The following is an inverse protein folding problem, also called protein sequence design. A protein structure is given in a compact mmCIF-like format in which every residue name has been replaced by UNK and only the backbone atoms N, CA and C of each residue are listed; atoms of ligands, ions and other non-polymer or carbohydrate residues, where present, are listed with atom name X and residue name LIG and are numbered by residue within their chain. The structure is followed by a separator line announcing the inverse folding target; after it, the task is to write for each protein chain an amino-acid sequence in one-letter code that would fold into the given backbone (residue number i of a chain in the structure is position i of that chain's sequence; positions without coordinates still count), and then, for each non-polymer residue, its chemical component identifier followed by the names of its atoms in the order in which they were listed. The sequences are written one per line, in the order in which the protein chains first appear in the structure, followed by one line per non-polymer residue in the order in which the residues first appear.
data_IF_792061563453
#
_entry.id   IF_792061563453
#
_cell.length_a   1.000
_cell.length_b   1.000
_cell.length_c   1.000
_cell.angle_alpha   90.00
_cell.angle_beta   90.00
_cell.angle_gamma   90.00
#
_symmetry.space_group_name_H-M   'P 1'
#
loop_
_entity.id
_entity.type
_entity.pdbx_description
1 polymer ?
#
# COMPACT_ATOMS: atom_id res chain seq x y z
N UNK A 1 -33.71 -30.29 -28.22
CA UNK A 1 -32.79 -30.77 -26.64
C UNK A 1 -30.97 -30.56 -27.19
N UNK A 2 -30.58 -29.50 -26.51
CA UNK A 2 -29.16 -29.50 -26.48
C UNK A 2 -29.30 -28.23 -25.20
N UNK A 3 -28.80 -28.93 -23.85
CA UNK A 3 -28.90 -28.28 -22.57
C UNK A 3 -27.36 -28.09 -22.39
N UNK A 4 -26.49 -27.17 -22.47
CA UNK A 4 -25.38 -26.68 -21.86
C UNK A 4 -25.39 -25.17 -21.38
N UNK A 5 -25.90 -25.07 -19.68
CA UNK A 5 -24.72 -24.48 -18.73
C UNK A 5 -24.37 -23.49 -19.41
N UNK A 6 -24.37 -22.37 -19.51
CA UNK A 6 -23.56 -21.08 -19.06
C UNK A 6 -23.95 -20.38 -17.53
N UNK A 7 -22.58 -21.09 -17.26
CA UNK A 7 -21.57 -20.39 -15.52
C UNK A 7 -21.65 -19.23 -15.31
N UNK A 8 -22.86 -18.88 -13.92
CA UNK A 8 -22.12 -17.76 -13.45
C UNK A 8 -21.28 -17.81 -13.04
N UNK A 9 -20.57 -16.70 -14.15
CA UNK A 9 -19.21 -16.12 -13.27
C UNK A 9 -19.24 -14.45 -13.20
N UNK A 10 -20.13 -14.65 -11.89
CA UNK A 10 -19.97 -13.95 -10.62
C UNK A 10 -18.56 -13.54 -10.06
N UNK A 11 -17.45 -13.77 -10.89
CA UNK A 11 -16.46 -13.60 -9.87
C UNK A 11 -16.75 -12.56 -9.14
N UNK A 12 -16.77 -13.06 -8.05
CA UNK A 12 -16.75 -12.22 -6.65
C UNK A 12 -16.15 -10.96 -6.57
N UNK A 13 -15.70 -9.54 -7.22
CA UNK A 13 -15.00 -8.28 -6.09
C UNK A 13 -15.38 -9.14 -4.66
N UNK A 14 -14.20 -9.60 -4.37
CA UNK A 14 -13.35 -9.77 -3.31
C UNK A 14 -13.67 -8.27 -2.74
N UNK A 15 -14.50 -7.87 -2.38
CA UNK A 15 -14.28 -6.41 -1.41
C UNK A 15 -13.75 -7.19 0.16
N UNK A 16 -12.42 -6.67 -0.08
CA UNK A 16 -11.49 -6.81 0.24
C UNK A 16 -11.82 -6.42 2.26
N UNK A 17 -11.80 -6.65 3.21
CA UNK A 17 -11.85 -5.66 4.52
C UNK A 17 -10.86 -4.32 4.64
N UNK A 18 -10.90 -3.11 3.82
CA UNK A 18 -10.29 -1.97 3.95
C UNK A 18 -9.23 -2.40 4.67
N UNK A 19 -7.97 -2.19 4.79
CA UNK A 19 -6.68 -2.34 5.47
C UNK A 19 -7.27 -1.25 6.67
N UNK A 20 -8.43 -0.42 7.16
CA UNK A 20 -9.14 0.24 7.86
C UNK A 20 -9.54 -0.86 9.06
N UNK A 21 -10.15 -1.50 8.69
CA UNK A 21 -10.99 -2.36 9.52
C UNK A 21 -10.18 -3.38 10.58
N UNK A 22 -9.05 -3.72 10.06
CA UNK A 22 -8.05 -4.70 10.98
C UNK A 22 -6.77 -3.43 11.67
N UNK A 23 -6.66 -2.33 10.94
CA UNK A 23 -5.72 -1.65 11.81
C UNK A 23 -6.65 -0.59 13.06
N UNK A 24 -8.14 -0.72 12.90
CA UNK A 24 -8.97 -0.29 13.80
C UNK A 24 -8.75 -1.25 15.31
N UNK A 25 -8.41 -2.03 15.49
CA UNK A 25 -8.60 -2.87 16.63
C UNK A 25 -6.41 -2.20 17.16
N UNK A 26 -6.03 -2.30 16.32
CA UNK A 26 -4.65 -2.27 17.17
C UNK A 26 -4.05 -0.74 17.12
N UNK A 27 -4.57 -0.27 15.97
CA UNK A 27 -3.66 1.08 15.79
C UNK A 27 -5.00 2.29 17.18
N UNK A 28 -5.66 1.74 17.45
CA UNK A 28 -6.81 2.23 18.69
C UNK A 28 -5.80 2.36 20.04
N UNK A 29 -5.54 1.13 20.23
CA UNK A 29 -4.17 1.68 21.24
C UNK A 29 -3.00 2.03 20.97
N UNK A 30 -2.46 2.29 19.66
CA UNK A 30 -1.44 3.40 18.94
C UNK A 30 -1.50 4.73 19.99
N UNK A 31 -2.72 5.35 19.44
CA UNK A 31 -3.17 6.79 19.76
C UNK A 31 -3.33 7.25 21.10
N UNK A 32 -3.75 5.48 21.98
CA UNK A 32 -3.78 5.91 23.13
C UNK A 32 -2.51 6.17 24.15
N UNK A 33 -1.45 5.15 23.24
CA UNK A 33 0.24 5.38 24.07
C UNK A 33 0.75 6.56 23.40
N UNK A 34 0.08 7.39 22.58
CA UNK A 34 0.81 8.61 21.76
C UNK A 34 0.26 9.98 22.74
N UNK A 35 -0.47 9.74 23.08
CA UNK A 35 -1.07 11.30 23.75
C UNK A 35 -1.01 10.79 25.48
N UNK A 36 -0.55 9.88 25.89
CA UNK A 36 -0.44 9.98 27.38
C UNK A 36 1.32 10.14 28.11
N UNK A 37 1.63 11.42 27.83
CA UNK A 37 3.33 11.83 27.83
C UNK A 37 3.56 11.35 29.39
N UNK A 38 4.96 10.43 29.57
CA UNK A 38 5.89 10.62 30.89
C UNK A 38 4.98 9.85 31.95
N UNK A 39 5.62 8.89 31.84
CA UNK A 39 5.51 8.23 32.91
C UNK A 39 6.15 6.40 33.77
N UNK A 40 7.34 6.07 32.57
CA UNK A 40 7.64 5.00 32.70
C UNK A 40 9.37 4.61 33.14
N UNK A 41 9.53 5.16 34.12
CA UNK A 41 11.28 4.84 34.00
C UNK A 41 11.05 3.70 34.84
N UNK A 42 12.08 3.03 34.54
CA UNK A 42 12.77 1.67 34.54
C UNK A 42 14.03 0.85 34.35
N UNK A 43 14.74 0.25 34.89
CA UNK A 43 16.46 -0.72 34.81
C UNK A 43 17.32 -0.98 33.48
N UNK A 44 17.96 -1.16 33.30
CA UNK A 44 18.90 -0.87 32.00
C UNK A 44 19.50 -2.02 31.68
N UNK A 45 19.66 -3.37 32.18
CA UNK A 45 20.60 -4.42 32.42
C UNK A 45 20.20 -5.42 31.51
N UNK A 46 18.95 -5.52 31.36
CA UNK A 46 18.48 -7.21 30.81
C UNK A 46 17.88 -6.47 29.35
N UNK A 47 17.39 -5.50 29.09
CA UNK A 47 16.74 -5.22 27.99
C UNK A 47 17.56 -4.76 26.58
N UNK A 48 18.97 -4.84 27.23
CA UNK A 48 20.41 -4.54 25.98
C UNK A 48 20.06 -5.55 24.90
N UNK A 49 19.99 -7.17 25.45
CA UNK A 49 20.25 -8.61 25.17
C UNK A 49 19.36 -8.33 23.22
N UNK A 50 17.73 -7.94 24.02
CA UNK A 50 16.50 -8.26 23.81
C UNK A 50 16.28 -6.97 22.25
N UNK A 51 16.50 -5.97 22.96
CA UNK A 51 16.31 -4.92 22.02
C UNK A 51 17.71 -5.12 20.55
N UNK A 52 19.35 -5.71 20.50
CA UNK A 52 20.49 -6.09 19.71
C UNK A 52 19.87 -6.64 19.29
N UNK A 53 19.06 -8.00 19.13
CA UNK A 53 18.40 -8.81 18.37
C UNK A 53 17.26 -8.20 17.65
N UNK A 54 16.31 -7.90 18.01
CA UNK A 54 15.10 -7.29 17.21
C UNK A 54 15.45 -5.75 16.97
N UNK A 55 16.81 -4.88 16.70
CA UNK A 55 17.25 -4.43 16.08
C UNK A 55 18.22 -4.43 14.91
N UNK A 56 18.33 -5.63 15.17
CA UNK A 56 19.34 -6.12 13.54
C UNK A 56 18.35 -7.20 12.67
N UNK A 57 17.03 -7.79 13.36
CA UNK A 57 16.50 -8.71 12.48
C UNK A 57 15.51 -7.64 12.07
N UNK A 58 15.47 -7.98 10.31
CA UNK A 58 13.92 -7.65 9.64
C UNK A 58 12.79 -8.93 10.28
N UNK A 59 13.28 -10.30 10.11
CA UNK A 59 12.41 -11.38 10.89
C UNK A 59 12.06 -11.60 12.06
N UNK A 60 10.85 -11.31 12.80
CA UNK A 60 11.14 -11.47 14.14
C UNK A 60 10.53 -12.67 14.44
N UNK A 61 10.14 -13.64 13.73
CA UNK A 61 9.64 -14.89 13.88
C UNK A 61 10.49 -15.82 14.08
N UNK A 62 11.56 -15.80 13.15
CA UNK A 62 13.21 -16.70 13.55
C UNK A 62 13.71 -16.17 14.71
N UNK A 63 13.49 -14.62 15.25
CA UNK A 63 14.18 -13.89 16.56
C UNK A 63 13.17 -14.81 17.48
N UNK A 64 12.64 -15.31 17.32
CA UNK A 64 11.44 -15.53 18.52
C UNK A 64 11.35 -16.55 19.16
N UNK A 65 11.23 -17.92 18.05
CA UNK A 65 11.23 -19.28 18.32
C UNK A 65 12.56 -19.61 19.00
N UNK A 66 13.75 -18.99 19.32
CA UNK A 66 14.83 -19.12 19.88
C UNK A 66 14.48 -18.87 21.12
N UNK A 67 13.43 -18.00 21.78
CA UNK A 67 13.86 -17.16 23.27
C UNK A 67 12.17 -17.88 23.79
N UNK A 68 12.90 -18.91 24.70
CA UNK A 68 12.43 -19.44 26.05
C UNK A 68 12.53 -18.38 26.73
N UNK A 69 10.75 -17.99 27.05
CA UNK A 69 10.50 -16.64 28.15
C UNK A 69 10.07 -16.02 27.75
N UNK A 70 10.07 -15.55 26.26
CA UNK A 70 8.67 -14.46 26.16
C UNK A 70 7.21 -14.41 26.26
N UNK A 71 6.44 -13.53 26.74
CA UNK A 71 5.37 -13.34 27.23
C UNK A 71 4.36 -13.93 25.79
N UNK A 72 3.04 -14.46 26.26
CA UNK A 72 2.18 -14.64 25.09
C UNK A 72 1.77 -13.35 24.36
N UNK A 73 1.34 -12.22 25.45
CA UNK A 73 1.49 -10.80 24.55
C UNK A 73 2.32 -10.37 24.09
N UNK A 74 3.55 -10.84 24.03
CA UNK A 74 4.88 -10.52 23.27
C UNK A 74 4.80 -10.82 21.90
N UNK A 75 4.47 -12.37 21.85
CA UNK A 75 4.24 -13.34 20.61
C UNK A 75 3.09 -12.70 19.56
N UNK A 76 1.98 -11.94 20.22
CA UNK A 76 0.87 -11.65 19.43
C UNK A 76 1.16 -10.19 19.35
N UNK A 77 1.78 -9.25 19.62
CA UNK A 77 2.47 -8.28 18.67
C UNK A 77 3.44 -8.43 17.80
N UNK A 78 4.05 -9.20 18.37
CA UNK A 78 4.76 -9.43 17.13
C UNK A 78 4.47 -10.47 15.57
N UNK A 79 3.33 -11.42 16.34
CA UNK A 79 2.60 -12.18 15.02
C UNK A 79 1.65 -10.70 14.55
N UNK A 80 1.34 -10.02 14.89
CA UNK A 80 0.29 -8.44 14.43
C UNK A 80 1.32 -7.88 13.67
N UNK A 81 2.37 -7.37 13.94
CA UNK A 81 3.47 -7.09 12.91
C UNK A 81 3.80 -7.39 11.88
N UNK A 82 4.48 -8.93 11.75
CA UNK A 82 4.52 -9.68 10.79
C UNK A 82 3.32 -9.53 9.60
N UNK A 83 1.73 -9.99 10.05
CA UNK A 83 1.06 -10.14 9.30
C UNK A 83 0.72 -8.03 8.78
N UNK A 84 0.54 -7.03 9.53
CA UNK A 84 0.39 -6.27 8.57
C UNK A 84 1.92 -5.74 8.12
N UNK A 85 3.15 -6.23 7.93
CA UNK A 85 3.99 -6.22 7.08
C UNK A 85 4.11 -6.72 5.90
N UNK A 86 3.32 -8.12 6.11
CA UNK A 86 3.28 -8.98 4.42
C UNK A 86 1.96 -8.36 4.12
N UNK A 87 0.98 -7.92 4.89
CA UNK A 87 -0.04 -6.91 4.02
C UNK A 87 -0.09 -5.76 3.27
N UNK A 88 1.36 -5.13 3.97
CA UNK A 88 1.78 -3.90 3.35
C UNK A 88 2.51 -4.18 1.82
N UNK A 89 3.27 -5.41 2.58
CA UNK A 89 4.50 -5.89 1.35
C UNK A 89 3.61 -5.77 -0.22
N UNK A 90 2.74 -6.99 0.11
CA UNK A 90 1.48 -7.47 -1.13
C UNK A 90 0.74 -6.13 -1.57
N UNK A 91 0.29 -5.36 -0.73
CA UNK A 91 -0.38 -4.55 -1.45
C UNK A 91 0.46 -3.20 -2.11
N UNK A 92 1.92 -3.29 -1.45
CA UNK A 92 2.62 -2.82 -2.18
C UNK A 92 3.30 -3.14 -3.81
N UNK A 93 3.18 -4.56 -4.09
CA UNK A 93 4.09 -4.96 -4.64
C UNK A 93 2.85 -5.49 -5.80
N UNK A 94 1.56 -5.77 -5.71
CA UNK A 94 0.34 -5.55 -6.14
C UNK A 94 -0.22 -4.05 -6.74
N UNK A 95 0.44 -2.46 -6.47
CA UNK A 95 0.10 -1.28 -6.79
C UNK A 95 1.37 -0.82 -7.97
N UNK A 96 2.00 -1.34 -7.44
CA UNK A 96 3.69 -1.72 -8.12
C UNK A 96 3.90 -2.12 -9.34
N UNK A 97 2.78 -3.34 -9.21
CA UNK A 97 3.15 -4.68 -9.83
C UNK A 97 1.96 -3.86 -11.38
N UNK A 98 0.91 -3.59 -11.03
CA UNK A 98 -0.08 -2.82 -11.87
C UNK A 98 0.26 -1.64 -12.75
N UNK A 99 0.99 -0.98 -11.99
CA UNK A 99 1.77 0.35 -12.62
C UNK A 99 2.40 0.18 -13.74
N UNK A 100 3.47 -0.96 -13.19
CA UNK A 100 4.89 -1.63 -14.07
C UNK A 100 4.06 -1.90 -15.53
N UNK A 101 2.84 -2.70 -15.04
CA UNK A 101 2.25 -2.83 -16.24
C UNK A 101 1.52 -2.17 -17.23
N UNK A 102 0.92 -1.35 -16.83
CA UNK A 102 -0.02 0.03 -17.18
C UNK A 102 0.85 0.73 -17.98
N UNK A 103 2.38 1.12 -17.63
CA UNK A 103 3.22 1.89 -18.11
C UNK A 103 4.01 1.31 -19.18
N UNK A 104 4.21 -0.19 -19.18
CA UNK A 104 4.85 -0.39 -20.21
C UNK A 104 3.83 -0.98 -21.51
N UNK A 105 2.88 -1.14 -21.26
CA UNK A 105 1.63 -1.21 -22.21
C UNK A 105 1.71 0.30 -23.09
N UNK A 106 1.41 1.40 -21.90
CA UNK A 106 1.66 2.73 -23.04
C UNK A 106 2.73 2.87 -23.42
N UNK A 107 4.36 2.19 -23.37
CA UNK A 107 5.42 2.96 -23.82
C UNK A 107 5.45 2.06 -25.14
N UNK A 108 4.90 0.71 -25.44
CA UNK A 108 4.54 -0.14 -26.21
C UNK A 108 3.36 0.37 -27.47
N UNK A 109 2.60 1.13 -26.81
CA UNK A 109 1.31 1.66 -27.68
C UNK A 109 1.55 2.21 -28.72
N UNK A 110 1.43 2.08 -29.64
CA UNK A 110 1.01 2.91 -31.20
C UNK A 110 -0.42 3.80 -30.80
N UNK A 111 -0.12 4.73 -30.84
CA UNK A 111 -1.05 5.86 -30.78
C UNK A 111 -2.13 6.07 -31.90
N UNK A 112 -1.48 5.80 -32.57
CA UNK A 112 -2.03 5.86 -34.31
C UNK A 112 -3.50 5.18 -34.46
N UNK A 113 -4.48 5.50 -34.07
CA UNK A 113 -5.72 4.78 -34.46
C UNK A 113 -6.58 5.02 -35.64
N UNK A 114 -5.53 5.63 -36.24
CA UNK A 114 -6.62 5.73 -37.89
C UNK A 114 -7.90 7.51 -37.66
N UNK A 115 -7.88 7.86 -38.72
CA UNK A 115 -9.05 8.44 -38.97
C UNK A 115 -10.40 8.03 -39.33
N UNK A 116 -10.25 6.85 -39.50
CA UNK A 116 -11.92 6.20 -39.54
C UNK A 116 -11.84 5.75 -38.23
N UNK A 117 -11.34 5.89 -37.00
CA UNK A 117 -11.27 5.07 -35.56
C UNK A 117 -13.05 5.39 -35.45
N UNK A 118 -13.56 6.40 -35.29
CA UNK A 118 -14.95 6.78 -35.57
C UNK A 118 -15.94 6.46 -36.74
N UNK A 119 -16.54 5.82 -36.31
CA UNK A 119 -17.61 5.71 -37.20
C UNK A 119 -19.43 6.23 -36.87
N UNK A 120 -19.34 7.18 -37.10
CA UNK A 120 -20.93 7.43 -36.45
C UNK A 120 -21.98 6.98 -37.88
N UNK A 121 -23.24 5.81 -37.10
CA UNK A 121 -23.84 5.76 -38.38
C UNK A 121 -25.41 6.01 -37.73
N UNK A 122 -26.25 6.50 -38.97
CA UNK A 122 -27.54 7.29 -38.60
C UNK A 122 -28.27 6.15 -38.79
N UNK A 123 -29.32 5.35 -37.85
CA UNK A 123 -30.12 4.89 -38.01
C UNK A 123 -31.17 5.13 -38.55
N UNK A 124 -32.37 3.95 -39.02
CA UNK A 124 -33.76 4.30 -40.19
C UNK A 124 -34.80 5.13 -38.70
N UNK A 125 -34.31 4.59 -37.41
CA UNK A 125 -35.23 5.45 -36.07
C UNK A 125 -34.87 6.35 -36.54
N UNK A 126 -33.68 7.30 -36.94
CA UNK A 126 -33.37 8.52 -36.48
C UNK A 126 -32.32 8.40 -35.37
N UNK A 127 -31.98 7.27 -34.57
CA UNK A 127 -31.04 7.33 -33.59
C UNK A 127 -29.57 7.19 -34.13
N UNK A 128 -28.45 7.76 -33.64
CA UNK A 128 -26.91 8.00 -34.12
C UNK A 128 -26.42 7.01 -33.59
N UNK A 129 -25.96 5.70 -33.70
CA UNK A 129 -24.80 4.65 -33.69
C UNK A 129 -23.16 5.75 -33.93
N UNK A 130 -22.30 5.35 -32.53
CA UNK A 130 -21.09 5.15 -32.76
C UNK A 130 -19.96 4.57 -32.30
N UNK A 131 -19.63 3.59 -33.51
CA UNK A 131 -18.73 2.63 -33.37
C UNK A 131 -17.15 2.90 -32.95
N UNK A 132 -16.61 2.45 -32.24
CA UNK A 132 -14.95 3.13 -31.94
C UNK A 132 -14.30 1.33 -33.16
N UNK A 133 -13.16 2.02 -33.40
CA UNK A 133 -12.38 0.75 -34.06
C UNK A 133 -12.12 0.24 -32.69
N UNK A 134 -11.32 -1.24 -33.07
CA UNK A 134 -10.39 -2.36 -31.77
C UNK A 134 -9.14 -1.34 -31.39
N UNK A 135 -8.38 -0.58 -32.28
CA UNK A 135 -7.36 0.04 -32.07
C UNK A 135 -7.47 0.85 -30.49
N UNK A 136 -8.69 2.23 -31.43
CA UNK A 136 -9.24 3.10 -30.36
C UNK A 136 -9.50 2.26 -29.49
N UNK A 137 -10.09 1.16 -29.08
CA UNK A 137 -10.73 0.84 -27.69
C UNK A 137 -9.46 0.31 -27.39
N UNK A 138 -8.43 -0.25 -27.63
CA UNK A 138 -7.53 -0.94 -26.98
C UNK A 138 -6.83 0.19 -26.38
N UNK A 139 -6.51 1.42 -27.36
CA UNK A 139 -5.48 2.21 -26.80
C UNK A 139 -6.24 3.32 -25.74
N UNK A 140 -7.71 3.57 -25.37
CA UNK A 140 -8.23 3.89 -24.56
C UNK A 140 -8.19 3.34 -23.32
N UNK A 141 -8.43 2.22 -23.69
CA UNK A 141 -8.29 1.45 -21.82
C UNK A 141 -6.88 1.08 -21.44
N UNK A 142 -6.01 0.86 -22.26
CA UNK A 142 -4.52 1.21 -21.60
C UNK A 142 -4.00 2.59 -21.75
N UNK A 143 -4.96 3.92 -21.61
CA UNK A 143 -4.84 4.88 -20.66
C UNK A 143 -5.52 4.75 -19.96
N UNK A 144 -6.53 4.75 -19.43
CA UNK A 144 -7.67 4.17 -18.39
C UNK A 144 -6.63 3.69 -17.95
N UNK A 145 -6.35 2.21 -18.04
CA UNK A 145 -5.51 1.22 -16.73
C UNK A 145 -4.53 2.19 -16.78
N UNK A 146 -3.39 3.01 -17.10
CA UNK A 146 -2.65 3.90 -16.36
C UNK A 146 -3.06 4.35 -15.69
N UNK A 147 -4.18 5.54 -15.81
CA UNK A 147 -4.10 6.77 -14.62
C UNK A 147 -5.02 5.72 -13.76
N UNK A 148 -5.85 4.72 -13.95
CA UNK A 148 -6.04 3.43 -12.75
C UNK A 148 -4.94 3.37 -12.43
N UNK A 149 -4.03 2.69 -12.50
CA UNK A 149 -2.86 2.30 -11.66
C UNK A 149 -2.19 3.31 -11.27
N UNK A 150 -2.27 4.24 -11.59
CA UNK A 150 -1.07 5.41 -11.07
C UNK A 150 -1.79 6.23 -9.71
N UNK A 151 -3.21 6.45 -9.72
CA UNK A 151 -4.44 6.65 -8.70
C UNK A 151 -4.30 5.58 -7.65
N UNK A 152 -4.07 4.47 -8.11
CA UNK A 152 -3.95 3.54 -7.08
C UNK A 152 -2.90 3.37 -5.90
N UNK A 153 -1.68 3.60 -7.03
CA UNK A 153 -0.29 3.64 -6.55
C UNK A 153 -0.09 4.97 -5.30
N UNK A 154 -1.14 6.21 -5.70
CA UNK A 154 -1.30 7.16 -4.92
C UNK A 154 -1.85 7.36 -3.78
N UNK A 155 -3.00 6.08 -3.61
CA UNK A 155 -4.17 5.50 -2.77
C UNK A 155 -3.25 4.96 -1.81
N UNK A 156 -2.38 4.02 -2.55
CA UNK A 156 -1.75 2.98 -1.58
C UNK A 156 -0.98 3.97 -0.56
N UNK A 157 -0.17 4.62 -1.71
CA UNK A 157 1.10 5.55 -0.47
C UNK A 157 0.13 6.75 0.65
N UNK A 158 -0.82 6.98 0.57
CA UNK A 158 -2.05 8.23 1.03
C UNK A 158 -2.10 7.16 2.17
N UNK A 159 -3.22 6.31 1.71
CA UNK A 159 -3.72 5.11 3.18
C UNK A 159 -2.65 4.96 4.04
N UNK A 160 -1.51 4.48 3.49
CA UNK A 160 -0.05 3.84 4.38
C UNK A 160 1.03 5.00 4.86
N UNK A 161 0.20 5.89 4.35
CA UNK A 161 1.14 7.51 4.79
C UNK A 161 1.57 7.36 6.29
N UNK A 162 0.92 6.93 7.36
CA UNK A 162 1.01 7.26 9.11
C UNK A 162 1.90 5.96 9.40
N UNK A 163 2.01 4.78 7.77
CA UNK A 163 3.04 3.62 8.52
C UNK A 163 5.00 4.12 9.20
N UNK A 164 5.32 5.18 8.22
CA UNK A 164 6.41 5.59 8.17
C UNK A 164 6.50 6.85 7.75
N UNK A 165 7.24 7.91 8.28
CA UNK A 165 8.08 8.81 7.11
C UNK A 165 8.52 8.66 5.53
N UNK A 166 8.89 7.85 5.32
CA UNK A 166 9.71 7.23 3.91
C UNK A 166 7.96 6.86 3.69
N UNK A 167 7.30 6.25 3.66
CA UNK A 167 5.91 6.05 2.79
C UNK A 167 5.43 7.71 3.01
N UNK A 168 5.09 8.47 4.09
CA UNK A 168 4.87 9.74 3.80
C UNK A 168 5.62 10.43 2.32
N UNK A 169 6.82 10.41 2.15
CA UNK A 169 7.55 10.53 1.23
C UNK A 169 7.39 10.24 0.03
N UNK A 170 6.89 9.17 -0.57
CA UNK A 170 6.20 8.45 -1.22
C UNK A 170 4.86 9.09 -1.70
N UNK A 171 4.00 9.05 -1.16
CA UNK A 171 2.98 9.50 -1.07
C UNK A 171 3.01 11.08 -1.38
N UNK A 172 4.31 12.32 -0.91
CA UNK A 172 4.36 13.27 -1.97
C UNK A 172 4.81 12.87 -3.58
N UNK A 173 6.12 12.17 -3.22
CA UNK A 173 6.51 11.79 -4.45
C UNK A 173 5.36 11.39 -6.04
N UNK A 174 4.47 10.63 -5.35
CA UNK A 174 3.43 10.22 -6.57
C UNK A 174 2.52 11.23 -6.61
N UNK A 175 2.02 11.51 -5.86
CA UNK A 175 1.36 13.23 -5.76
C UNK A 175 1.34 14.20 -6.67
N UNK A 176 3.10 14.06 -6.74
CA UNK A 176 3.90 15.29 -7.44
C UNK A 176 3.58 15.59 -8.79
N UNK A 177 2.15 15.56 -9.45
CA UNK A 177 2.35 15.40 -11.02
C UNK A 177 1.95 16.55 -11.50
N UNK A 178 1.49 17.72 -10.68
CA UNK A 178 1.32 18.82 -11.12
C UNK A 178 2.21 19.69 -12.01
N UNK A 179 3.34 19.60 -12.19
CA UNK A 179 4.64 19.82 -12.80
C UNK A 179 4.21 19.97 -14.21
N UNK A 180 3.29 18.76 -15.23
CA UNK A 180 3.16 18.84 -16.27
C UNK A 180 1.73 18.79 -16.18
N UNK A 181 0.94 19.48 -15.61
CA UNK A 181 -0.54 19.34 -15.40
C UNK A 181 -1.06 19.88 -16.90
N UNK A 182 -0.22 20.82 -16.90
CA UNK A 182 -1.03 20.98 -18.84
C UNK A 182 -0.42 20.55 -19.91
N UNK A 183 0.42 19.91 -19.67
CA UNK A 183 1.06 18.78 -20.63
C UNK A 183 -0.22 17.44 -20.83
N UNK A 184 -0.18 17.04 -19.67
CA UNK A 184 -1.41 15.84 -19.60
C UNK A 184 -2.68 16.35 -20.46
N UNK A 185 -3.06 17.84 -19.82
CA UNK A 185 -4.62 18.17 -20.07
C UNK A 185 -4.97 18.70 -21.44
N UNK A 186 -3.56 18.73 -22.46
CA UNK A 186 -3.42 18.87 -23.62
C UNK A 186 -3.73 17.94 -24.28
N UNK A 187 -3.48 16.22 -24.04
CA UNK A 187 -4.29 15.06 -24.40
C UNK A 187 -5.42 14.64 -23.57
N UNK A 188 -6.15 15.12 -22.68
CA UNK A 188 -7.36 14.98 -21.69
C UNK A 188 -7.22 14.63 -20.88
N UNK A 189 -6.14 14.44 -19.99
CA UNK A 189 -5.69 13.85 -18.48
C UNK A 189 -5.51 15.37 -18.32
N UNK A 190 -6.51 15.34 -17.05
CA UNK A 190 -6.02 16.42 -16.04
C UNK A 190 -5.87 16.10 -14.70
N UNK A 191 -5.13 16.90 -13.66
CA UNK A 191 -4.88 16.49 -12.78
C UNK A 191 -5.41 17.21 -11.32
N UNK A 192 -5.91 16.34 -10.30
CA UNK A 192 -6.37 17.31 -9.19
C UNK A 192 -5.50 17.52 -8.42
N UNK A 193 -4.95 18.82 -8.06
CA UNK A 193 -3.95 19.73 -7.66
C UNK A 193 -3.96 19.71 -6.23
N UNK A 194 -5.01 18.89 -5.29
CA UNK A 194 -4.55 18.90 -4.17
C UNK A 194 -4.20 17.15 -3.75
N UNK A 195 -4.30 16.38 -4.62
CA UNK A 195 -4.28 15.02 -4.26
C UNK A 195 -3.13 13.86 -5.23
N UNK A 196 -2.92 15.27 -6.54
CA UNK A 196 -1.96 14.65 -7.82
C UNK A 196 -2.93 13.68 -8.64
N UNK A 197 -4.05 13.04 -7.91
CA UNK A 197 -4.88 11.94 -8.66
C UNK A 197 -4.85 12.22 -10.60
N UNK A 198 -4.61 11.65 -11.34
CA UNK A 198 -5.55 11.91 -12.76
C UNK A 198 -6.87 11.35 -13.01
N UNK A 199 -7.43 11.84 -13.80
CA UNK A 199 -9.01 11.94 -14.77
C UNK A 199 -8.39 12.35 -16.46
N UNK A 200 -9.51 11.37 -16.51
CA UNK A 200 -9.98 11.41 -18.53
C UNK A 200 -10.65 12.11 -18.54
N UNK A 201 -10.69 12.66 -19.63
CA UNK A 201 -11.94 13.00 -20.08
C UNK A 201 -11.91 12.67 -21.92
N UNK A 202 -12.64 11.90 -21.83
CA UNK A 202 -12.52 10.81 -22.95
C UNK A 202 -12.38 11.37 -24.36
N UNK A 203 -13.47 11.99 -24.69
CA UNK A 203 -14.02 12.75 -25.57
C UNK A 203 -12.43 13.28 -26.31
N UNK A 204 -11.96 14.57 -25.51
CA UNK A 204 -10.68 15.28 -25.88
C UNK A 204 -9.48 14.24 -25.62
N UNK A 205 -9.68 12.81 -25.52
CA UNK A 205 -8.45 12.05 -25.68
C UNK A 205 -8.49 11.35 -26.98
N UNK A 206 -9.67 10.92 -27.44
CA UNK A 206 -10.21 10.18 -28.37
C UNK A 206 -10.29 11.70 -29.18
N UNK A 207 -10.39 12.36 -29.43
CA UNK A 207 -9.91 13.72 -30.55
C UNK A 207 -8.57 13.98 -30.95
N UNK A 208 -7.67 13.93 -29.90
CA UNK A 208 -6.32 13.87 -29.65
C UNK A 208 -5.58 13.09 -30.29
N UNK A 209 -6.24 11.41 -30.29
CA UNK A 209 -5.69 10.30 -30.54
C UNK A 209 -5.69 10.24 -32.31
N UNK A 210 -6.87 10.31 -32.35
CA UNK A 210 -7.22 10.62 -33.87
C UNK A 210 -6.35 11.30 -35.05
N UNK A 211 -6.54 12.80 -33.83
CA UNK A 211 -6.28 14.21 -34.57
C UNK A 211 -4.81 14.34 -34.82
N UNK A 212 -3.99 13.51 -33.47
CA UNK A 212 -2.31 14.14 -33.45
C UNK A 212 -1.75 12.91 -32.26
N UNK A 213 -2.01 11.84 -32.53
CA UNK A 213 -1.39 10.48 -32.12
C UNK A 213 -0.12 10.59 -31.29
N UNK A 214 1.03 11.37 -31.82
CA UNK A 214 2.35 11.72 -31.87
C UNK A 214 2.14 12.80 -30.50
N UNK A 215 1.42 13.47 -30.07
CA UNK A 215 0.47 14.55 -29.01
C UNK A 215 0.86 13.43 -28.10
N UNK A 216 0.16 12.49 -28.19
CA UNK A 216 -0.86 11.76 -26.95
C UNK A 216 0.74 10.73 -26.58
N UNK A 217 1.33 9.79 -27.76
CA UNK A 217 2.78 9.50 -27.52
C UNK A 217 3.29 9.58 -26.77
N UNK A 218 3.85 11.18 -27.10
CA UNK A 218 4.71 12.15 -26.45
C UNK A 218 4.34 12.32 -24.87
N UNK A 219 3.08 12.76 -24.34
CA UNK A 219 2.60 12.86 -23.53
C UNK A 219 3.00 12.15 -22.34
N UNK A 220 2.08 10.97 -23.40
CA UNK A 220 1.81 9.30 -22.23
C UNK A 220 3.10 8.38 -21.95
N UNK A 221 3.48 8.40 -23.66
CA UNK A 221 4.94 7.21 -23.14
C UNK A 221 6.41 7.58 -22.77
N UNK A 222 7.11 7.01 -24.10
CA UNK A 222 8.56 6.69 -22.97
C UNK A 222 9.00 8.11 -22.56
N UNK A 223 8.88 9.02 -23.03
CA UNK A 223 8.99 10.62 -22.22
C UNK A 223 8.54 11.61 -21.62
N UNK A 224 6.78 10.40 -21.37
CA UNK A 224 5.39 11.23 -20.95
C UNK A 224 5.22 10.57 -19.51
N UNK A 225 3.71 10.30 -19.14
CA UNK A 225 3.23 10.01 -17.74
C UNK A 225 4.14 8.48 -17.78
N UNK A 226 4.21 7.57 -18.53
CA UNK A 226 4.96 6.30 -18.12
C UNK A 226 6.33 6.31 -17.82
N UNK A 227 6.84 7.12 -18.55
CA UNK A 227 8.19 7.10 -17.76
C UNK A 227 8.65 7.80 -16.30
N UNK A 228 7.78 9.11 -15.91
CA UNK A 228 7.36 8.97 -14.95
C UNK A 228 6.95 8.54 -14.01
N UNK A 229 6.27 7.39 -14.14
CA UNK A 229 5.62 6.34 -13.44
C UNK A 229 6.97 5.24 -13.06
N UNK A 230 7.16 4.87 -14.19
CA UNK A 230 8.77 4.10 -13.99
C UNK A 230 9.98 4.50 -12.95
N UNK A 231 9.95 6.24 -13.55
CA UNK A 231 11.07 6.99 -12.32
C UNK A 231 10.30 6.74 -10.89
N UNK A 232 9.44 7.04 -10.50
CA UNK A 232 8.88 6.73 -9.49
C UNK A 232 8.88 5.32 -8.71
N UNK A 233 8.07 4.17 -9.64
CA UNK A 233 8.57 3.08 -8.92
C UNK A 233 10.17 2.27 -8.40
N UNK A 234 10.89 3.27 -9.53
CA UNK A 234 12.24 2.79 -9.17
C UNK A 234 12.99 3.02 -7.64
N UNK A 235 12.48 4.68 -7.62
CA UNK A 235 12.84 5.20 -6.26
C UNK A 235 11.88 4.37 -4.99
N UNK A 236 10.76 4.35 -5.63
CA UNK A 236 9.79 3.02 -4.32
C UNK A 236 10.56 1.99 -4.14
N UNK A 237 10.94 1.22 -5.06
CA UNK A 237 11.43 -0.23 -4.69
C UNK A 237 12.41 -0.19 -4.00
N UNK A 238 13.25 0.70 -4.71
CA UNK A 238 14.85 1.02 -4.11
C UNK A 238 14.62 1.40 -2.31
N UNK A 239 13.56 1.44 -2.00
CA UNK A 239 13.36 2.01 -0.37
C UNK A 239 12.46 0.76 0.03
N UNK A 240 11.93 -0.16 -0.80
CA UNK A 240 10.74 -1.37 -0.47
C UNK A 240 11.11 -1.64 1.00
N UNK A 241 12.17 -2.01 1.26
CA UNK A 241 13.15 -2.62 2.75
C UNK A 241 12.95 -1.94 3.60
N UNK A 242 12.61 -1.00 3.56
CA UNK A 242 12.87 0.56 4.92
C UNK A 242 11.57 0.91 4.62
N UNK A 243 10.68 1.04 3.63
CA UNK A 243 9.22 1.55 3.83
C UNK A 243 8.18 1.21 4.84
N UNK A 244 8.23 0.05 5.17
CA UNK A 244 7.73 -0.45 6.79
C UNK A 244 9.02 -0.29 7.61
N UNK A 245 8.56 0.22 9.08
CA UNK A 245 9.25 -0.27 10.19
C UNK A 245 9.69 -1.15 10.30
N UNK A 246 10.95 -1.01 11.08
CA UNK A 246 11.42 -2.51 11.80
C UNK A 246 10.42 -2.87 12.86
N UNK A 247 10.29 -3.87 13.74
CA UNK A 247 9.95 -4.35 14.56
C UNK A 247 10.26 -3.45 15.79
N UNK A 248 11.52 -3.08 15.91
CA UNK A 248 11.80 -2.51 17.18
C UNK A 248 11.59 -0.83 17.04
N UNK A 249 11.02 -0.27 15.83
CA UNK A 249 10.71 1.39 15.53
C UNK A 249 9.58 1.25 15.86
N UNK A 250 8.55 0.01 15.98
CA UNK A 250 6.84 -0.22 15.82
C UNK A 250 6.52 -0.50 16.84
N UNK A 251 7.22 -1.35 17.67
CA UNK A 251 6.86 -2.08 18.89
C UNK A 251 8.25 -2.13 20.25
N UNK A 252 9.12 -1.52 19.70
CA UNK A 252 10.23 -1.84 20.93
C UNK A 252 9.87 -0.71 22.29
N UNK A 253 9.13 0.01 22.28
CA UNK A 253 8.27 0.59 23.54
C UNK A 253 7.69 -0.16 24.60
N UNK A 254 6.83 -1.10 23.39
CA UNK A 254 5.65 -1.97 24.21
C UNK A 254 6.45 -3.43 24.89
N UNK A 255 7.47 -3.36 24.35
CA UNK A 255 8.34 -4.98 24.78
C UNK A 255 9.39 -3.98 25.91
N UNK A 256 9.50 -3.10 25.86
CA UNK A 256 10.28 -2.50 26.98
C UNK A 256 9.22 -2.34 28.26
N UNK A 257 7.90 -2.01 28.17
CA UNK A 257 7.12 -2.22 29.05
C UNK A 257 6.84 -3.75 29.67
N UNK A 258 6.39 -4.75 28.54
CA UNK A 258 6.11 -6.02 29.13
C UNK A 258 7.46 -7.12 29.26
N UNK A 259 8.55 -6.39 29.06
CA UNK A 259 9.81 -7.15 29.68
C UNK A 259 9.95 -6.49 31.30
N UNK A 260 9.27 -5.62 31.55
CA UNK A 260 9.69 -5.27 32.99
C UNK A 260 9.01 -6.03 33.87
N UNK A 261 7.56 -6.69 33.71
CA UNK A 261 6.85 -7.55 34.31
C UNK A 261 6.88 -8.76 34.17
N UNK A 262 7.83 -9.27 32.91
CA UNK A 262 7.95 -11.17 32.97
C UNK A 262 9.24 -11.11 33.56
N UNK A 263 10.33 -9.96 33.71
CA UNK A 263 11.78 -10.80 33.80
C UNK A 263 12.47 -10.47 35.83
N UNK A 264 11.47 -10.24 36.27
CA UNK A 264 11.86 -10.21 37.89
C UNK A 264 10.48 -10.00 39.19
N UNK A 265 9.39 -9.84 38.54
CA UNK A 265 7.69 -10.35 39.11
C UNK A 265 7.98 -11.70 39.48
N UNK A 266 8.60 -12.53 38.56
CA UNK A 266 8.38 -14.14 38.84
C UNK A 266 9.09 -14.24 39.49
N UNK A 267 10.60 -13.87 39.98
CA UNK A 267 11.84 -14.30 40.83
C UNK A 267 11.29 -13.51 42.43
N UNK A 268 10.88 -12.62 42.30
CA UNK A 268 10.44 -12.02 43.56
C UNK A 268 9.21 -12.98 44.36
N UNK A 269 8.45 -13.49 43.24
CA UNK A 269 7.34 -14.01 44.27
C UNK A 269 7.54 -15.72 44.21
N UNK A 270 8.81 -15.97 43.97
CA UNK A 270 9.46 -17.75 43.87
C UNK A 270 9.89 -17.31 45.85
N UNK A 271 10.54 -15.91 46.16
CA UNK A 271 11.05 -15.86 47.43
C UNK A 271 10.06 -15.72 48.81
N UNK A 272 9.10 -14.88 48.70
CA UNK A 272 7.57 -15.16 49.34
C UNK A 272 6.80 -16.26 49.49
N UNK A 273 7.21 -17.36 48.97
CA UNK A 273 6.63 -19.07 48.91
C UNK A 273 6.90 -19.82 49.93
N UNK A 274 8.58 -19.15 50.36
CA UNK A 274 9.22 -20.26 51.45
C UNK A 274 9.72 -19.53 52.67
N UNK A 275 8.47 -18.62 53.00
CA UNK A 275 8.50 -18.33 54.35
C UNK A 275 7.79 -18.64 54.81
N UNK A 276 6.47 -18.60 54.34
CA UNK A 276 4.80 -18.58 55.20
C UNK A 276 4.55 -20.02 55.74
N UNK A 277 5.63 -20.88 55.78
CA UNK A 277 5.58 -22.50 56.04
C UNK A 277 6.61 -22.74 57.86
N UNK A 278 6.43 -21.38 58.51
CA UNK A 278 7.18 -21.39 59.63
C UNK A 278 6.67 -20.84 61.11
N UNK A 279 5.12 -19.91 60.39
CA UNK A 279 4.48 -19.35 61.80
C UNK A 279 2.68 -19.98 61.59
N UNK A 280 2.97 -21.27 61.67
CA UNK A 280 1.62 -22.05 62.41
C UNK A 280 1.83 -23.24 63.53
N UNK A 281 2.90 -22.60 64.62
CA UNK A 281 2.94 -23.25 65.76
C UNK A 281 3.20 -21.76 66.63
N UNK A 282 1.68 -21.53 66.83
CA UNK A 282 1.46 -20.57 68.26
C UNK A 282 0.02 -19.82 67.94
N UNK A 283 -0.71 -20.57 68.36
CA UNK A 283 -2.12 -20.03 68.14
C UNK A 283 -3.28 -21.52 68.26
#
# INVERSE_FOLDING_TARGET
MWASRTLDLFKGVMIMPTINSMLTGTYSLYKTAQNNGTLFQSNKNNNDMFQRVFSASQDANNTLSGLQGVSANTKELISSYEEARTEFNEGFDDAMGALRKASSAIKSMNFNVGKDALTTTENEDGTTTTTKSKELTEALKSVEDMVKSYNEAIDFFTENSAISKRVGRMQTLFSDTTYRADSYGSVGISVNSSTGKLSIDEEKLTKTMMESPERVSRVLGSDGLAAKAESHMSIANSQKNQLFPSVNSMIGPDLKSGSVYSGSSLLNLSKYSTTGGLLNMMG
#
